data_IF_095791297527
#
_entry.id   IF_095791297527
#
_cell.length_a   1.000
_cell.length_b   1.000
_cell.length_c   1.000
_cell.angle_alpha   90.00
_cell.angle_beta   90.00
_cell.angle_gamma   90.00
#
_symmetry.space_group_name_H-M   'P 1'
#
loop_
_entity.id
_entity.type
_entity.pdbx_description
1 polymer ?
#
# COMPACT_ATOMS: atom_id res chain seq x y z
N UNK A 1 24.64 15.20 -1.11
CA UNK A 1 24.19 13.70 -1.03
C UNK A 1 23.16 13.64 -0.05
N UNK A 2 23.40 13.70 1.60
CA UNK A 2 22.67 13.22 2.78
C UNK A 2 21.97 14.41 2.32
N UNK A 3 21.70 15.76 2.18
CA UNK A 3 20.25 16.63 1.86
C UNK A 3 19.17 15.79 1.28
N UNK A 4 19.31 15.84 -0.03
CA UNK A 4 18.22 15.38 -0.46
C UNK A 4 17.34 14.51 -0.66
N UNK A 5 18.54 12.91 0.04
CA UNK A 5 17.92 11.60 0.73
C UNK A 5 17.07 11.94 2.11
N UNK A 6 17.62 12.82 2.80
CA UNK A 6 16.52 13.60 3.86
C UNK A 6 14.99 14.04 4.00
N UNK A 7 15.17 14.80 2.52
CA UNK A 7 14.16 15.72 2.08
C UNK A 7 13.16 14.75 1.52
N UNK A 8 13.82 13.78 0.59
CA UNK A 8 12.48 12.20 0.48
C UNK A 8 11.87 11.36 1.38
N UNK A 9 12.82 11.19 2.41
CA UNK A 9 12.35 10.30 3.57
C UNK A 9 11.62 11.37 4.53
N UNK A 10 12.21 12.54 4.99
CA UNK A 10 10.83 13.81 5.65
C UNK A 10 9.74 13.96 4.50
N UNK A 11 9.79 14.34 3.24
CA UNK A 11 8.71 14.49 2.76
C UNK A 11 7.65 12.91 2.99
N UNK A 12 8.16 11.61 2.68
CA UNK A 12 7.17 10.61 3.01
C UNK A 12 6.72 10.49 4.75
N UNK A 13 7.52 10.57 4.92
CA UNK A 13 7.21 10.80 6.61
C UNK A 13 5.82 11.87 6.85
N UNK A 14 6.01 13.30 6.78
CA UNK A 14 4.85 14.01 6.74
C UNK A 14 3.83 13.55 5.91
N UNK A 15 3.92 12.97 4.93
CA UNK A 15 2.59 12.33 3.89
C UNK A 15 1.87 11.48 4.78
N UNK A 16 3.01 10.34 5.33
CA UNK A 16 2.61 9.67 6.00
C UNK A 16 1.67 9.90 7.67
N UNK A 17 2.29 10.89 7.97
CA UNK A 17 1.41 11.31 9.24
C UNK A 17 0.72 12.45 9.34
N UNK A 18 0.39 13.06 7.49
CA UNK A 18 -0.72 13.92 7.17
C UNK A 18 -2.04 12.91 7.01
N UNK A 19 -1.33 11.89 6.14
CA UNK A 19 -2.75 10.40 6.03
C UNK A 19 -3.18 9.67 7.87
N UNK A 20 -2.12 9.62 8.62
CA UNK A 20 -2.48 9.51 9.78
C UNK A 20 -3.47 10.36 10.44
N UNK A 21 -3.24 11.63 10.33
CA UNK A 21 -4.23 12.93 11.20
C UNK A 21 -5.65 12.75 10.43
N UNK A 22 -5.43 12.81 8.99
CA UNK A 22 -6.72 12.82 8.19
C UNK A 22 -7.87 11.50 8.83
N UNK A 23 -6.66 10.22 9.16
CA UNK A 23 -7.80 8.44 9.34
C UNK A 23 -8.37 9.58 11.06
N UNK A 24 -7.76 10.25 11.60
CA UNK A 24 -8.18 10.55 12.87
C UNK A 24 -8.92 11.51 12.77
N UNK A 25 -9.19 12.47 11.79
CA UNK A 25 -10.41 13.70 11.75
C UNK A 25 -11.45 13.16 10.72
N UNK A 26 -11.34 12.27 10.12
CA UNK A 26 -12.06 11.67 9.32
C UNK A 26 -12.65 10.47 9.33
N UNK A 27 -12.78 10.03 10.83
CA UNK A 27 -13.53 8.60 10.78
C UNK A 27 -14.53 7.91 9.70
N UNK A 28 -14.54 7.51 8.83
CA UNK A 28 -15.74 7.48 7.29
C UNK A 28 -16.35 6.82 8.20
N UNK A 29 -18.02 7.26 7.24
CA UNK A 29 -19.32 7.00 7.48
C UNK A 29 -19.60 5.68 8.34
N UNK A 30 -18.77 4.67 7.89
CA UNK A 30 -19.02 3.04 8.93
C UNK A 30 -18.87 3.19 10.24
N UNK A 31 -18.08 4.24 10.55
CA UNK A 31 -18.25 4.43 12.16
C UNK A 31 -19.39 4.97 13.16
N UNK A 32 -20.54 5.49 12.14
CA UNK A 32 -21.72 5.96 12.49
C UNK A 32 -22.39 5.33 12.68
N UNK A 33 -22.46 3.68 11.66
CA UNK A 33 -23.45 3.14 12.17
C UNK A 33 -22.91 1.37 12.91
N UNK A 34 -21.98 1.35 13.31
CA UNK A 34 -21.43 0.68 13.40
C UNK A 34 -21.82 0.37 15.83
N UNK A 35 -22.23 0.49 16.37
CA UNK A 35 -22.27 0.07 18.05
C UNK A 35 -20.91 0.38 18.15
N UNK A 36 -20.04 1.37 19.30
CA UNK A 36 -19.30 2.35 19.36
C UNK A 36 -18.41 0.89 20.87
N UNK A 37 -18.47 -0.16 19.86
CA UNK A 37 -17.21 -0.92 20.13
C UNK A 37 -15.66 -0.61 20.37
N UNK A 38 -15.16 -0.71 21.02
CA UNK A 38 -13.93 -0.17 20.84
C UNK A 38 -12.85 -1.05 20.06
N UNK A 39 -13.36 -2.12 19.50
CA UNK A 39 -12.61 -2.81 18.57
C UNK A 39 -13.10 -2.39 17.21
N UNK A 40 -14.36 -2.36 16.71
CA UNK A 40 -14.41 -1.50 15.32
C UNK A 40 -13.61 -0.10 14.80
N UNK A 41 -13.64 0.93 16.21
CA UNK A 41 -12.68 2.09 15.87
C UNK A 41 -11.17 1.81 15.63
N UNK A 42 -10.48 0.36 16.58
CA UNK A 42 -9.26 0.09 16.02
C UNK A 42 -8.97 -0.54 14.57
N UNK A 43 -10.17 -1.63 14.24
CA UNK A 43 -10.00 -1.77 12.46
C UNK A 43 -9.96 -0.82 11.81
N UNK A 44 -11.03 0.23 11.89
CA UNK A 44 -11.07 1.23 10.36
C UNK A 44 -10.28 2.04 10.63
N UNK A 45 -9.20 2.75 12.02
CA UNK A 45 -8.07 3.03 12.01
C UNK A 45 -7.03 2.43 11.36
N UNK A 46 -6.78 1.08 11.68
CA UNK A 46 -6.04 0.11 11.23
C UNK A 46 -6.11 -0.09 9.93
N UNK A 47 -7.25 0.15 9.01
CA UNK A 47 -7.36 -0.06 8.07
C UNK A 47 -6.91 1.42 6.80
N UNK A 48 -7.76 2.10 7.57
CA UNK A 48 -7.03 3.97 6.96
C UNK A 48 -5.42 3.68 6.85
N UNK A 49 -4.38 3.41 7.97
CA UNK A 49 -3.03 3.53 8.14
C UNK A 49 -2.93 2.64 6.89
N UNK A 50 -3.32 1.54 6.94
CA UNK A 50 -2.23 0.53 5.74
C UNK A 50 -2.58 0.93 4.77
N UNK A 51 -3.93 1.41 4.51
CA UNK A 51 -4.48 1.91 2.91
C UNK A 51 -3.57 2.77 2.57
N UNK A 52 -3.19 4.14 3.49
CA UNK A 52 -2.45 5.27 3.63
C UNK A 52 -0.96 4.87 3.06
N UNK A 53 -0.39 3.89 4.05
CA UNK A 53 1.21 3.36 3.73
C UNK A 53 1.41 2.65 2.60
N UNK A 54 0.17 1.82 1.91
CA UNK A 54 0.47 1.31 0.92
C UNK A 54 0.14 1.99 -0.37
N UNK A 55 -0.56 2.80 -0.39
CA UNK A 55 -0.82 4.28 -1.13
C UNK A 55 0.73 4.64 -1.63
N UNK A 56 1.37 4.88 -0.27
CA UNK A 56 2.33 6.01 -0.54
C UNK A 56 3.53 4.99 -0.99
N UNK A 57 3.73 3.62 -0.58
CA UNK A 57 4.45 2.64 -1.84
C UNK A 57 4.06 2.78 -2.52
N UNK A 58 3.17 2.14 -3.54
CA UNK A 58 2.54 2.90 -4.90
C UNK A 58 2.91 3.59 -5.34
N UNK A 59 3.21 4.84 -4.79
CA UNK A 59 3.63 6.40 -5.48
C UNK A 59 4.67 6.48 -5.70
N UNK A 60 5.30 5.88 -4.87
CA UNK A 60 6.98 5.78 -4.44
C UNK A 60 7.51 5.05 -5.71
N UNK A 61 6.65 3.38 -6.12
CA UNK A 61 7.24 2.39 -6.60
C UNK A 61 7.24 3.67 -8.49
N UNK A 62 5.81 4.28 -8.34
CA UNK A 62 5.53 5.08 -9.60
C UNK A 62 6.92 5.47 -10.36
N UNK A 63 7.48 6.54 -9.03
CA UNK A 63 8.76 7.63 -9.01
C UNK A 63 9.55 7.10 -9.93
N UNK A 64 10.49 5.77 -8.95
CA UNK A 64 11.10 4.99 -9.48
C UNK A 64 11.04 4.43 -11.08
N UNK A 65 9.68 3.95 -11.35
CA UNK A 65 9.53 3.68 -12.59
C UNK A 65 9.48 4.87 -13.94
N UNK A 66 9.22 5.89 -13.40
CA UNK A 66 9.44 7.08 -13.95
C UNK A 66 11.14 7.43 -14.21
N UNK A 67 11.87 7.54 -13.24
CA UNK A 67 13.30 7.47 -13.17
C UNK A 67 14.34 6.20 -13.72
N UNK A 68 13.39 5.25 -13.68
CA UNK A 68 14.28 3.91 -14.44
C UNK A 68 13.94 4.29 -15.84
N UNK A 69 12.80 4.85 -16.66
CA UNK A 69 12.87 4.85 -17.69
C UNK A 69 13.36 5.79 -18.32
N UNK A 70 13.56 7.35 -17.43
CA UNK A 70 14.45 8.74 -17.75
C UNK A 70 15.59 8.51 -18.55
N UNK A 71 16.09 7.18 -17.01
CA UNK A 71 18.13 7.16 -16.96
C UNK A 71 17.52 6.19 -18.36
N UNK A 72 16.73 5.13 -18.63
CA UNK A 72 17.24 4.79 -19.96
C UNK A 72 17.40 5.14 -21.39
N UNK A 73 16.07 6.10 -21.26
CA UNK A 73 16.42 7.25 -22.74
C UNK A 73 17.33 8.31 -22.63
N UNK A 74 18.12 8.94 -21.83
CA UNK A 74 18.98 10.27 -21.91
C UNK A 74 19.86 9.83 -20.40
N UNK A 75 20.63 8.81 -21.16
CA UNK A 75 22.14 8.86 -19.89
C UNK A 75 23.19 9.38 -19.41
N UNK A 76 23.19 10.41 -20.23
CA UNK A 76 23.87 11.83 -20.40
C UNK A 76 23.48 13.65 -20.23
N UNK A 77 22.04 13.67 -19.56
CA UNK A 77 21.62 14.83 -18.19
C UNK A 77 22.02 14.94 -17.34
N UNK A 78 22.55 16.67 -17.58
CA UNK A 78 23.35 17.14 -16.27
C UNK A 78 22.67 16.87 -15.06
N UNK A 79 20.89 16.38 -14.86
CA UNK A 79 20.55 16.26 -14.17
C UNK A 79 20.33 15.23 -13.35
N UNK A 80 21.15 14.37 -13.78
CA UNK A 80 21.75 12.93 -13.49
C UNK A 80 22.87 13.00 -11.86
N UNK A 81 23.37 13.71 -11.83
CA UNK A 81 24.32 14.12 -11.36
C UNK A 81 23.31 14.56 -9.75
N UNK A 82 22.47 15.07 -9.95
CA UNK A 82 21.73 15.38 -8.72
C UNK A 82 20.55 14.59 -8.41
N UNK A 83 20.26 13.53 -9.06
CA UNK A 83 19.23 12.64 -8.55
C UNK A 83 19.71 11.43 -7.39
N UNK A 84 19.25 11.44 -6.77
CA UNK A 84 19.58 9.82 -6.07
C UNK A 84 19.91 9.39 -6.33
N UNK A 85 21.17 8.28 -5.75
CA UNK A 85 20.86 6.63 -6.74
C UNK A 85 20.15 5.62 -6.56
N UNK A 86 19.20 5.42 -7.27
CA UNK A 86 18.00 4.83 -7.57
C UNK A 86 17.78 3.26 -6.36
N UNK A 87 19.46 2.82 -6.11
CA UNK A 87 19.27 2.01 -5.17
C UNK A 87 19.28 2.48 -3.99
N UNK A 88 18.82 3.78 -3.12
CA UNK A 88 18.25 4.29 -2.31
C UNK A 88 16.67 4.74 -2.23
N UNK A 89 16.33 4.84 -3.50
CA UNK A 89 15.02 5.23 -3.56
C UNK A 89 14.14 3.77 -3.53
N UNK A 90 14.99 2.28 -3.91
CA UNK A 90 14.21 1.55 -3.60
C UNK A 90 14.49 1.19 -2.64
N UNK A 91 15.27 1.33 -1.49
CA UNK A 91 15.60 1.10 0.06
C UNK A 91 14.07 1.31 0.72
N UNK A 92 13.71 3.03 0.48
CA UNK A 92 12.38 3.24 1.08
C UNK A 92 11.46 2.10 0.48
N UNK A 93 10.80 2.45 -0.85
CA UNK A 93 10.22 1.89 -0.90
C UNK A 93 9.70 0.37 -0.05
N UNK A 94 10.72 -0.08 -0.15
CA UNK A 94 10.99 -1.47 0.30
C UNK A 94 10.50 -1.23 1.69
N UNK A 95 10.77 -0.54 2.56
CA UNK A 95 10.97 -0.09 4.13
C UNK A 95 9.74 -0.01 4.51
N UNK A 96 8.78 0.93 3.27
CA UNK A 96 7.28 1.33 3.31
C UNK A 96 6.63 0.29 2.83
N UNK A 97 6.88 -0.65 2.12
CA UNK A 97 6.44 -1.58 1.88
C UNK A 97 6.00 -3.01 3.32
N UNK A 98 7.42 -2.88 3.60
CA UNK A 98 7.65 -3.69 4.79
C UNK A 98 6.62 -3.46 5.73
N UNK A 99 6.47 -1.89 6.21
CA UNK A 99 5.42 -1.70 7.32
C UNK A 99 3.96 -1.41 6.72
N UNK A 100 4.09 -1.23 5.66
CA UNK A 100 2.31 -1.69 5.13
C UNK A 100 1.98 -3.17 5.04
N UNK A 101 2.95 -3.83 5.03
CA UNK A 101 2.70 -5.42 5.19
C UNK A 101 2.42 -5.63 6.45
N UNK A 102 3.22 -5.46 7.34
CA UNK A 102 2.80 -5.71 8.49
C UNK A 102 1.24 -5.41 9.12
N UNK A 103 1.70 -3.93 8.60
CA UNK A 103 -0.31 -2.97 9.29
C UNK A 103 -1.12 -4.18 8.40
N UNK A 104 -1.01 -4.71 7.05
CA UNK A 104 -1.88 -5.12 6.32
C UNK A 104 -1.57 -6.84 7.02
N UNK A 105 -1.18 -7.56 7.58
CA UNK A 105 -1.04 -8.49 8.35
C UNK A 105 -1.97 -8.11 9.74
N UNK A 106 -1.65 -7.43 10.33
CA UNK A 106 -2.72 -7.25 11.61
C UNK A 106 -4.20 -6.73 11.18
N UNK A 107 -4.05 -6.32 9.84
CA UNK A 107 -5.56 -5.57 9.61
C UNK A 107 -6.34 -7.19 9.13
N UNK A 108 -5.48 -8.01 8.48
CA UNK A 108 -5.85 -9.20 8.27
C UNK A 108 -6.17 -10.16 8.99
N UNK A 109 -5.40 -10.42 10.18
CA UNK A 109 -5.53 -10.89 11.84
C UNK A 109 -6.56 -10.31 12.69
N UNK A 110 -7.44 -9.26 12.24
CA UNK A 110 -8.40 -8.49 13.10
C UNK A 110 -9.49 -8.91 12.23
N UNK A 111 -9.58 -8.75 11.36
CA UNK A 111 -10.57 -8.80 9.88
C UNK A 111 -11.07 -10.39 10.53
N UNK A 112 -10.23 -11.76 10.38
CA UNK A 112 -10.47 -13.15 10.46
C UNK A 112 -11.27 -13.10 12.08
N UNK A 113 -10.39 -12.05 12.86
CA UNK A 113 -10.50 -12.47 14.54
C UNK A 113 -12.05 -11.75 14.83
N UNK A 114 -12.13 -10.97 14.47
CA UNK A 114 -13.74 -9.90 15.03
C UNK A 114 -14.93 -10.35 14.03
N UNK A 115 -14.41 -10.28 13.14
CA UNK A 115 -15.44 -10.67 11.13
C UNK A 115 -15.95 -11.99 10.76
N UNK A 116 -15.59 -13.18 11.59
CA UNK A 116 -15.39 -13.76 10.92
C UNK A 116 -17.02 -14.55 10.76
N UNK A 117 -18.07 -14.11 11.73
CA UNK A 117 -19.26 -14.59 11.56
C UNK A 117 -20.06 -13.77 10.29
N UNK A 118 -19.41 -12.47 10.22
CA UNK A 118 -20.05 -11.41 8.60
C UNK A 118 -19.53 -12.11 7.55
N UNK A 119 -18.50 -12.86 7.89
CA UNK A 119 -17.51 -13.10 6.67
C UNK A 119 -18.10 -14.60 5.90
N UNK A 120 -18.89 -15.50 6.62
CA UNK A 120 -19.54 -16.42 6.12
C UNK A 120 -21.09 -16.38 6.07
N UNK A 121 -21.26 -15.41 6.23
CA UNK A 121 -23.22 -14.72 5.70
C UNK A 121 -23.40 -13.97 4.63
N UNK A 122 -22.30 -13.15 4.04
CA UNK A 122 -22.21 -12.54 3.20
C UNK A 122 -20.90 -13.08 1.93
N UNK A 123 -21.70 -13.44 0.43
CA UNK A 123 -20.38 -13.40 -0.37
C UNK A 123 -19.69 -12.44 -0.88
N UNK A 124 -20.19 -10.85 -0.94
CA UNK A 124 -19.74 -9.82 -1.41
C UNK A 124 -18.54 -9.74 -0.02
N UNK A 125 -18.57 -9.98 1.07
CA UNK A 125 -17.57 -9.83 1.69
C UNK A 125 -16.39 -10.77 1.71
N UNK A 126 -16.47 -12.47 1.45
CA UNK A 126 -15.84 -13.08 1.12
C UNK A 126 -15.08 -13.14 0.12
N UNK A 127 -15.17 -12.24 -1.44
CA UNK A 127 -14.57 -11.93 -2.14
C UNK A 127 -13.64 -10.87 -1.96
N UNK A 128 -14.08 -9.83 -1.02
CA UNK A 128 -13.09 -8.60 -0.54
C UNK A 128 -11.77 -9.21 0.16
N UNK A 129 -12.10 -10.17 0.92
CA UNK A 129 -11.41 -11.35 1.93
C UNK A 129 -10.17 -11.70 1.21
N UNK A 130 -10.78 -12.16 -0.27
CA UNK A 130 -9.83 -13.00 -1.35
C UNK A 130 -8.81 -11.83 -1.70
N UNK A 131 -9.27 -10.52 -2.52
CA UNK A 131 -8.53 -9.61 -2.81
C UNK A 131 -7.42 -9.32 -1.78
N UNK A 132 -7.99 -9.09 -0.34
CA UNK A 132 -6.95 -8.38 0.23
C UNK A 132 -5.89 -9.39 0.39
N UNK A 133 -6.66 -11.21 0.60
CA UNK A 133 -5.47 -11.82 0.79
C UNK A 133 -4.36 -12.34 -0.25
N UNK A 134 -4.41 -11.93 -1.25
CA UNK A 134 -4.08 -11.86 -2.57
C UNK A 134 -3.22 -10.97 -3.16
N UNK A 135 -3.06 -9.60 -2.00
CA UNK A 135 -2.27 -8.26 -2.14
C UNK A 135 -1.54 -8.64 -1.43
N UNK A 136 -1.77 -9.29 -0.08
CA UNK A 136 -1.10 -9.70 0.69
C UNK A 136 -0.08 -10.81 0.43
N UNK A 137 -0.15 -12.00 -0.28
CA UNK A 137 0.57 -12.78 -0.91
C UNK A 137 1.57 -11.93 -1.63
N UNK A 138 1.22 -11.10 -2.83
CA UNK A 138 2.27 -10.47 -3.79
C UNK A 138 3.25 -9.19 -2.82
N UNK A 139 2.26 -8.71 -1.82
CA UNK A 139 3.66 -7.49 -0.94
C UNK A 139 4.84 -9.08 -0.16
N UNK A 140 3.93 -10.19 0.59
CA UNK A 140 4.59 -10.84 1.35
C UNK A 140 6.13 -11.72 -0.08
N UNK A 141 5.28 -11.97 -1.26
CA UNK A 141 6.36 -12.45 -2.77
C UNK A 141 7.97 -11.63 -2.72
N UNK A 142 7.27 -10.23 -2.95
CA UNK A 142 7.74 -9.28 -3.23
C UNK A 142 9.00 -8.83 -1.84
N UNK A 143 8.71 -9.07 -1.02
CA UNK A 143 9.48 -8.97 0.45
C UNK A 143 11.09 -9.72 0.37
N UNK A 144 10.11 -10.85 0.11
CA UNK A 144 11.04 -12.48 0.41
C UNK A 144 11.55 -12.34 -1.25
N UNK A 145 11.34 -12.17 -2.39
CA UNK A 145 11.87 -11.69 -3.60
C UNK A 145 12.64 -10.91 -3.68
N UNK A 146 12.90 -10.03 -2.86
CA UNK A 146 14.38 -9.24 -2.37
C UNK A 146 15.06 -10.08 -1.21
N UNK A 147 14.78 -10.25 -0.13
CA UNK A 147 15.55 -10.83 0.58
C UNK A 147 16.46 -12.24 0.03
N UNK A 148 15.68 -12.97 -1.00
CA UNK A 148 16.58 -14.22 -1.41
C UNK A 148 17.19 -14.47 -2.59
N UNK A 149 15.99 -13.59 -3.34
CA UNK A 149 16.36 -13.61 -4.64
C UNK A 149 17.42 -12.26 -5.48
N UNK A 150 17.30 -11.13 -4.46
CA UNK A 150 17.95 -9.86 -4.80
C UNK A 150 17.26 -9.14 -5.72
N UNK A 151 15.57 -9.35 -5.91
CA UNK A 151 14.74 -8.61 -7.04
C UNK A 151 15.11 -6.95 -7.30
N UNK A 152 15.48 -6.47 -8.83
CA UNK A 152 16.03 -4.82 -8.52
C UNK A 152 15.27 -4.29 -9.51
N UNK A 153 14.89 -3.23 -9.73
CA UNK A 153 14.51 -2.60 -10.91
C UNK A 153 12.86 -2.94 -10.77
N UNK A 154 12.49 -3.04 -12.42
CA UNK A 154 10.86 -3.62 -12.92
C UNK A 154 10.01 -4.42 -11.97
N UNK A 155 11.08 -5.62 -11.45
CA UNK A 155 10.17 -6.65 -11.23
C UNK A 155 9.18 -5.75 -9.55
N UNK A 156 10.21 -5.32 -8.93
CA UNK A 156 9.93 -4.40 -7.43
C UNK A 156 8.83 -3.56 -8.01
N UNK A 157 8.76 -2.69 -9.07
CA UNK A 157 8.14 -1.59 -9.41
C UNK A 157 6.62 -2.64 -9.85
N UNK A 158 6.73 -3.48 -10.77
CA UNK A 158 5.57 -4.30 -11.04
C UNK A 158 4.91 -5.29 -10.23
N UNK A 159 5.53 -5.79 -9.14
CA UNK A 159 4.70 -5.88 -8.11
C UNK A 159 4.02 -5.08 -7.19
N UNK A 160 4.90 -4.10 -7.06
CA UNK A 160 4.10 -2.99 -5.90
C UNK A 160 2.96 -2.07 -6.51
N UNK A 161 3.20 -2.38 -8.02
CA UNK A 161 2.18 -1.68 -8.55
C UNK A 161 0.76 -3.11 -8.20
N UNK A 162 1.32 -4.14 -9.22
CA UNK A 162 0.16 -4.95 -9.20
C UNK A 162 -0.56 -5.12 -7.89
N UNK A 163 0.04 -5.37 -6.09
CA UNK A 163 -0.42 -4.93 -5.07
C UNK A 163 -1.17 -4.23 -4.79
N UNK A 164 -1.31 -3.13 -5.12
CA UNK A 164 -1.39 -1.47 -5.29
C UNK A 164 -3.02 -2.01 -5.67
N UNK A 165 -2.69 -2.14 -7.30
CA UNK A 165 -3.89 -2.16 -8.13
C UNK A 165 -4.85 -2.96 -7.21
N UNK A 166 -4.64 -4.52 -7.12
CA UNK A 166 -5.16 -5.01 -6.28
C UNK A 166 -5.91 -4.50 -5.11
N UNK A 167 -5.39 -3.44 -3.77
CA UNK A 167 -6.07 -2.72 -3.28
C UNK A 167 -7.22 -2.07 -3.64
N UNK A 168 -7.01 -1.10 -4.54
CA UNK A 168 -8.05 -0.39 -5.46
C UNK A 168 -8.71 -1.45 -5.99
N UNK A 169 -8.64 -2.26 -6.56
CA UNK A 169 -9.69 -3.64 -6.80
C UNK A 169 -10.00 -4.00 -5.42
N UNK A 170 -10.02 -4.23 -4.56
CA UNK A 170 -10.79 -4.37 -3.22
C UNK A 170 -11.72 -3.09 -2.85
N UNK A 171 -11.36 -1.65 -3.28
CA UNK A 171 -12.65 -0.79 -2.88
C UNK A 171 -13.42 -0.82 -4.15
N UNK A 172 -12.90 -0.73 -5.31
CA UNK A 172 -13.85 -1.27 -6.74
C UNK A 172 -15.01 -2.33 -6.71
N UNK A 173 -14.46 -3.41 -5.96
CA UNK A 173 -14.70 -4.57 -6.26
C UNK A 173 -16.34 -4.68 -6.15
N UNK A 174 -16.99 -3.96 -5.45
CA UNK A 174 -18.58 -3.98 -5.11
C UNK A 174 -19.12 -3.46 -6.38
N UNK A 175 -18.55 -1.67 -7.06
CA UNK A 175 -19.09 -0.97 -8.12
C UNK A 175 -19.08 -2.53 -9.46
N UNK A 176 -18.52 -3.27 -9.66
CA UNK A 176 -18.24 -3.77 -11.02
C UNK A 176 -19.33 -5.27 -11.12
N UNK A 177 -19.51 -5.41 -10.03
CA UNK A 177 -20.71 -6.14 -9.94
C UNK A 177 -22.15 -5.91 -9.98
N UNK A 178 -21.97 -4.55 -9.12
CA UNK A 178 -23.81 -4.26 -9.59
C UNK A 178 -24.22 -3.37 -10.53
N UNK A 179 -23.09 -3.54 -11.45
CA UNK A 179 -23.37 -2.34 -12.66
C UNK A 179 -22.96 -3.31 -13.59
N UNK A 180 -23.05 -4.85 -13.63
CA UNK A 180 -23.17 -5.57 -14.89
C UNK A 180 -24.03 -6.34 -14.75
N UNK A 181 -25.15 -5.79 -14.00
CA UNK A 181 -26.59 -6.25 -13.75
C UNK A 181 -27.78 -5.60 -13.99
N UNK A 182 -27.54 -4.36 -14.67
CA UNK A 182 -28.44 -3.69 -15.41
C UNK A 182 -28.53 -3.31 -16.89
#
# INVERSE_FOLDING_TARGET
MLSSMNVITLSTVSIILLCFILALVFPGRQVLEAEPSSYALVHVLLSIVTAGVLGVAGLQAILLAIQERLLRHRPHGVLIQKLPPLVSMEKIVFKTIAVGFLLLSFLLASSIYFFHEELWGNPFLWQKAILVVSAWVIFALLLMGRHFWGWRGRKAIYGTLCGVLLLILVYFGSKLLLEGLH
#
